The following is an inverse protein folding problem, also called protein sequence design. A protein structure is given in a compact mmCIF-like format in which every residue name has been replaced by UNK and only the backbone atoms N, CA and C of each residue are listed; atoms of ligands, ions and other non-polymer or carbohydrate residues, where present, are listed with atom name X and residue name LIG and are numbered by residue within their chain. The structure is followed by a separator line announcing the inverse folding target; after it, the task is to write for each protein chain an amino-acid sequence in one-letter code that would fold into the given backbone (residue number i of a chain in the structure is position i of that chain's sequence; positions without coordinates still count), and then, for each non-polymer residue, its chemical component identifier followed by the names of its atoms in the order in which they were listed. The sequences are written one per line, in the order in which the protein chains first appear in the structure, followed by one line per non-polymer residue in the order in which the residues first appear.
data_IF_743986669718
#
_entry.id   IF_743986669718
#
_cell.length_a   1.000
_cell.length_b   1.000
_cell.length_c   1.000
_cell.angle_alpha   90.00
_cell.angle_beta   90.00
_cell.angle_gamma   90.00
#
_symmetry.space_group_name_H-M   'P 1'
#
loop_
_entity.id
_entity.type
_entity.pdbx_description
1 polymer ?
#
# COMPACT_ATOMS: atom_id res chain seq x y z
N UNK A 1 14.43 0.72 -41.82
CA UNK A 1 13.79 -0.42 -41.47
C UNK A 1 13.57 0.63 -40.03
N UNK A 2 12.14 0.66 -39.62
CA UNK A 2 11.90 1.46 -38.37
C UNK A 2 11.84 0.57 -37.59
N UNK A 3 12.77 1.03 -37.00
CA UNK A 3 13.18 0.19 -35.41
C UNK A 3 11.74 -0.04 -34.93
N UNK A 4 11.55 -1.54 -34.20
CA UNK A 4 10.30 -1.15 -33.66
C UNK A 4 10.19 -0.89 -31.92
N UNK A 5 9.34 0.26 -31.65
CA UNK A 5 9.66 0.99 -30.55
C UNK A 5 10.08 -0.38 -29.15
N UNK A 6 10.88 -0.04 -28.36
CA UNK A 6 10.67 -1.01 -27.16
C UNK A 6 9.87 -1.23 -26.44
N UNK A 7 9.57 -2.73 -25.68
CA UNK A 7 8.82 -2.32 -24.92
C UNK A 7 8.32 -1.73 -24.27
N UNK A 8 7.19 -1.66 -23.45
CA UNK A 8 6.84 -0.23 -22.60
C UNK A 8 7.71 -0.68 -21.40
N UNK A 9 8.10 -0.12 -20.71
CA UNK A 9 9.04 -0.58 -19.36
C UNK A 9 8.00 -0.68 -17.76
N UNK A 10 6.97 0.02 -18.73
CA UNK A 10 5.94 0.38 -17.15
C UNK A 10 4.97 -0.41 -16.84
N UNK A 11 5.05 -1.62 -17.39
CA UNK A 11 3.82 -2.86 -17.07
C UNK A 11 4.17 -3.74 -15.41
N UNK A 12 4.78 -3.58 -14.50
CA UNK A 12 4.79 -4.12 -13.32
C UNK A 12 3.94 -3.61 -12.78
N UNK A 13 2.78 -4.33 -12.56
CA UNK A 13 1.92 -4.10 -11.27
C UNK A 13 1.89 -4.41 -10.30
N UNK A 14 2.60 -5.75 -10.03
CA UNK A 14 3.07 -5.95 -8.67
C UNK A 14 4.68 -5.67 -8.27
N UNK A 15 5.17 -6.65 -6.84
CA UNK A 15 6.23 -6.17 -6.53
C UNK A 15 7.29 -6.02 -6.80
N UNK A 16 7.93 -5.56 -7.06
CA UNK A 16 9.44 -5.39 -7.82
C UNK A 16 10.55 -6.33 -8.14
N UNK A 17 10.67 -7.37 -8.43
CA UNK A 17 11.51 -8.51 -7.96
C UNK A 17 12.96 -8.31 -8.67
N UNK A 18 13.48 -7.11 -9.74
CA UNK A 18 14.67 -7.00 -10.12
C UNK A 18 14.93 -5.52 -9.68
N UNK A 19 16.49 -5.72 -8.48
CA UNK A 19 16.93 -4.98 -8.07
C UNK A 19 16.92 -3.47 -8.45
N UNK A 20 17.37 -3.66 -10.32
CA UNK A 20 17.53 -2.59 -11.17
C UNK A 20 16.55 -1.68 -11.15
N UNK A 21 15.28 -2.43 -11.17
CA UNK A 21 13.74 -1.61 -11.43
C UNK A 21 13.62 -1.45 -10.22
N UNK A 22 14.46 -1.21 -9.18
CA UNK A 22 13.72 -0.71 -8.23
C UNK A 22 14.47 0.86 -7.94
N UNK A 23 13.88 1.93 -7.71
CA UNK A 23 13.83 3.56 -7.90
C UNK A 23 13.56 3.91 -6.68
N UNK A 24 14.34 5.32 -6.38
CA UNK A 24 13.89 5.94 -4.82
C UNK A 24 13.67 5.35 -4.10
N UNK A 25 13.42 6.12 -2.93
CA UNK A 25 13.10 5.25 -1.18
C UNK A 25 14.50 5.78 -0.22
N UNK A 26 15.46 6.70 -0.79
CA UNK A 26 17.31 6.71 -0.55
C UNK A 26 17.05 7.27 0.93
N UNK A 27 15.92 8.38 1.40
CA UNK A 27 16.06 8.39 2.98
C UNK A 27 15.32 7.20 3.77
N UNK A 28 14.21 6.61 3.53
CA UNK A 28 13.77 5.35 4.32
C UNK A 28 14.49 4.00 3.82
N UNK A 29 15.54 3.37 3.02
CA UNK A 29 16.39 2.58 2.44
C UNK A 29 17.91 3.14 3.75
N UNK A 30 18.37 4.39 3.94
CA UNK A 30 18.89 4.34 4.50
C UNK A 30 19.00 4.61 6.03
N UNK A 31 17.39 4.93 6.11
CA UNK A 31 17.19 4.42 7.92
C UNK A 31 17.13 2.89 8.08
N UNK A 32 16.24 2.53 7.32
CA UNK A 32 15.97 0.89 7.48
C UNK A 32 17.76 0.34 7.82
N UNK A 33 18.67 0.49 7.09
CA UNK A 33 19.74 -0.21 6.67
C UNK A 33 20.96 -0.03 8.07
N UNK A 34 20.94 1.51 8.50
CA UNK A 34 21.07 2.07 9.73
C UNK A 34 20.47 1.07 10.71
N UNK A 35 19.47 1.10 10.73
CA UNK A 35 19.25 0.40 11.56
C UNK A 35 18.68 -1.05 12.09
N UNK A 36 19.12 -1.97 11.29
CA UNK A 36 19.17 -3.30 10.83
C UNK A 36 20.83 -3.81 10.97
N UNK A 37 21.63 -2.70 10.76
CA UNK A 37 23.26 -3.02 10.98
C UNK A 37 23.47 -3.37 12.38
N UNK A 38 22.44 -2.28 13.09
CA UNK A 38 22.44 -2.60 14.51
C UNK A 38 21.67 -3.30 15.27
N UNK A 39 21.19 -4.71 14.51
CA UNK A 39 20.11 -5.61 14.86
C UNK A 39 18.77 -5.06 15.61
N UNK A 40 18.32 -3.84 14.73
CA UNK A 40 17.05 -2.73 15.48
C UNK A 40 15.83 -3.32 14.33
N UNK A 41 14.80 -4.01 14.84
CA UNK A 41 13.60 -3.84 14.54
C UNK A 41 12.73 -3.00 13.78
N UNK A 42 12.65 -3.09 12.87
CA UNK A 42 12.32 -1.64 11.86
C UNK A 42 10.75 -2.00 11.34
N UNK A 43 9.32 -1.38 12.01
CA UNK A 43 8.18 -1.45 10.91
C UNK A 43 7.98 -0.54 10.15
N UNK A 44 7.64 -0.86 8.70
CA UNK A 44 7.60 -0.07 7.67
C UNK A 44 6.05 0.89 7.26
N UNK A 45 5.34 1.59 7.56
CA UNK A 45 4.12 2.02 7.17
C UNK A 45 3.31 2.62 6.59
N UNK A 46 2.68 2.36 5.76
CA UNK A 46 2.11 3.00 4.60
C UNK A 46 1.22 2.71 3.44
N UNK A 47 0.48 3.40 2.99
CA UNK A 47 -0.79 3.32 2.06
C UNK A 47 -0.95 1.80 1.11
N UNK A 48 -1.95 1.12 1.00
CA UNK A 48 -1.78 0.26 -0.21
C UNK A 48 -1.48 0.94 -1.52
N UNK A 49 -0.36 -0.23 -2.43
CA UNK A 49 0.11 0.15 -3.62
C UNK A 49 1.35 1.25 -3.36
N UNK A 50 1.59 1.46 -2.40
CA UNK A 50 2.70 2.54 -2.04
C UNK A 50 4.17 2.15 -2.26
N UNK A 51 4.35 0.65 -2.08
CA UNK A 51 5.83 0.38 -2.22
C UNK A 51 6.05 -0.64 -1.20
N UNK A 52 5.51 -1.23 -0.12
CA UNK A 52 6.29 -1.85 0.74
C UNK A 52 6.69 -2.87 0.69
N UNK A 53 5.98 -3.65 0.23
CA UNK A 53 6.80 -4.86 -0.57
C UNK A 53 7.82 -4.76 -1.57
N UNK A 54 7.58 -4.17 -2.54
CA UNK A 54 9.13 -3.69 -3.51
C UNK A 54 10.29 -3.12 -2.79
N UNK A 55 9.85 -2.83 -1.60
CA UNK A 55 11.14 -1.91 -0.35
C UNK A 55 11.58 -2.68 0.01
N UNK A 56 10.60 -4.12 0.87
CA UNK A 56 10.70 -4.81 1.53
C UNK A 56 11.86 -5.89 0.82
N UNK A 57 11.58 -6.23 -0.13
CA UNK A 57 12.32 -7.29 -0.69
C UNK A 57 13.50 -6.46 -1.46
N UNK A 58 13.48 -5.18 -1.80
CA UNK A 58 14.61 -4.53 -2.01
C UNK A 58 15.87 -4.41 -1.06
N UNK A 59 15.35 -4.55 0.26
CA UNK A 59 16.15 -4.92 1.12
C UNK A 59 16.41 -6.01 1.47
N UNK A 60 15.97 -7.18 1.60
CA UNK A 60 16.40 -8.59 1.19
C UNK A 60 17.27 -9.08 0.19
N UNK A 61 17.15 -8.45 -1.00
CA UNK A 61 18.02 -8.38 -2.21
C UNK A 61 19.47 -8.11 -2.19
N UNK A 62 19.69 -6.39 -1.57
CA UNK A 62 20.86 -5.98 -1.27
C UNK A 62 21.17 -6.07 -0.22
N UNK A 63 20.68 -6.48 0.86
CA UNK A 63 21.52 -6.10 2.42
C UNK A 63 22.39 -6.89 2.55
N UNK A 64 22.67 -8.24 1.93
CA UNK A 64 24.28 -8.59 2.60
C UNK A 64 25.37 -8.25 1.85
N UNK A 65 25.24 -7.13 1.34
CA UNK A 65 26.39 -6.23 0.97
C UNK A 65 25.95 -4.89 1.51
N UNK A 66 24.99 -4.31 2.07
CA UNK A 66 24.41 -3.27 2.51
C UNK A 66 24.61 -2.90 3.93
N UNK A 67 24.60 -4.39 4.41
CA UNK A 67 24.51 -4.28 6.34
C UNK A 67 25.40 -5.04 6.32
N UNK A 68 26.34 -6.46 5.46
CA UNK A 68 27.60 -6.91 5.91
C UNK A 68 26.86 -8.10 5.93
N UNK A 69 28.34 -9.55 5.72
CA UNK A 69 28.07 -10.54 4.83
C UNK A 69 27.65 -11.57 6.57
N UNK A 70 27.73 -10.92 7.74
CA UNK A 70 27.75 -11.43 8.78
C UNK A 70 25.93 -11.53 9.35
N UNK A 71 25.70 -10.56 8.59
CA UNK A 71 24.10 -11.09 9.00
C UNK A 71 23.13 -11.69 8.06
N UNK A 72 22.41 -12.61 8.51
CA UNK A 72 21.80 -13.60 7.45
C UNK A 72 20.35 -12.80 7.60
N UNK A 73 20.10 -13.36 6.19
CA UNK A 73 18.65 -12.46 6.11
C UNK A 73 17.58 -13.32 5.05
N UNK A 74 16.17 -12.80 5.78
CA UNK A 74 15.15 -14.04 5.74
C UNK A 74 14.49 -13.30 5.21
N UNK A 75 13.87 -13.61 4.09
CA UNK A 75 12.03 -13.21 3.31
C UNK A 75 11.35 -14.33 3.92
N UNK A 76 10.05 -13.57 4.08
CA UNK A 76 8.69 -14.35 4.52
C UNK A 76 7.80 -13.76 3.73
N UNK A 77 6.30 -14.12 2.75
CA UNK A 77 5.84 -13.83 2.29
C UNK A 77 4.20 -14.26 3.46
N UNK A 78 3.67 -13.59 4.85
CA UNK A 78 2.76 -13.68 5.37
C UNK A 78 1.76 -14.95 4.96
N UNK A 79 0.49 -14.01 4.37
CA UNK A 79 -0.08 -14.47 3.85
C UNK A 79 -0.29 -16.43 3.53
N UNK A 80 0.47 -16.67 3.15
CA UNK A 80 1.08 -18.06 3.25
C UNK A 80 1.65 -18.88 3.89
N UNK A 81 1.16 -18.54 5.36
CA UNK A 81 1.56 -19.01 7.13
C UNK A 81 0.83 -19.01 7.35
N UNK A 82 0.30 -19.94 8.66
CA UNK A 82 -1.04 -20.55 8.98
C UNK A 82 -1.08 -19.93 10.93
N UNK A 83 0.07 -20.75 10.86
CA UNK A 83 0.31 -20.49 12.63
C UNK A 83 1.60 -20.05 12.65
N UNK A 84 2.19 -20.04 14.03
CA UNK A 84 3.09 -20.33 14.82
C UNK A 84 4.61 -21.52 14.08
N UNK A 85 4.14 -22.56 14.21
CA UNK A 85 4.86 -23.87 13.70
C UNK A 85 5.46 -23.43 11.93
N UNK A 86 4.61 -23.01 10.91
CA UNK A 86 4.56 -22.65 10.01
C UNK A 86 5.61 -21.60 9.51
N UNK A 87 5.57 -20.46 10.59
CA UNK A 87 5.93 -19.66 11.02
C UNK A 87 7.77 -20.06 10.89
N UNK A 88 7.80 -20.92 12.09
CA UNK A 88 9.31 -21.14 12.59
C UNK A 88 9.85 -22.34 11.42
N UNK A 89 9.43 -22.99 10.73
CA UNK A 89 9.82 -23.71 9.90
C UNK A 89 10.08 -22.99 8.72
N UNK A 90 9.31 -22.18 8.41
CA UNK A 90 9.37 -21.49 7.09
C UNK A 90 11.11 -20.54 7.51
N UNK A 91 11.39 -19.86 8.81
CA UNK A 91 12.61 -19.50 9.08
C UNK A 91 13.79 -20.25 9.11
N UNK A 92 13.43 -21.42 10.28
CA UNK A 92 14.30 -22.36 10.13
C UNK A 92 15.13 -22.64 8.60
N UNK A 93 13.77 -23.23 7.73
CA UNK A 93 14.25 -23.33 6.42
C UNK A 93 15.35 -22.59 5.45
N UNK A 94 14.82 -21.06 5.74
CA UNK A 94 15.09 -20.18 4.80
C UNK A 94 17.15 -20.17 5.56
N UNK A 95 16.91 -20.75 6.63
CA UNK A 95 18.09 -20.37 7.34
C UNK A 95 19.51 -22.00 7.07
N UNK A 96 18.40 -22.60 6.55
CA UNK A 96 19.24 -23.73 6.17
C UNK A 96 19.30 -25.10 7.59
N UNK A 97 18.56 -25.02 8.39
CA UNK A 97 18.40 -25.82 9.84
C UNK A 97 17.07 -25.93 9.93
N UNK A 98 17.26 -27.15 10.41
CA UNK A 98 16.19 -28.19 10.91
C UNK A 98 15.55 -27.50 11.66
N UNK A 99 14.09 -27.92 12.19
CA UNK A 99 13.30 -27.27 13.35
C UNK A 99 12.08 -26.27 12.43
N UNK A 100 10.94 -26.23 13.60
CA UNK A 100 10.03 -25.83 13.60
C UNK A 100 9.36 -25.16 14.56
N UNK A 101 10.11 -24.63 15.48
CA UNK A 101 9.76 -24.24 16.77
C UNK A 101 10.80 -22.85 16.99
N UNK A 102 10.17 -22.35 18.24
CA UNK A 102 11.29 -20.93 19.31
C UNK A 102 12.48 -21.47 19.16
N UNK A 103 12.69 -22.81 19.96
CA UNK A 103 13.99 -23.42 20.59
C UNK A 103 15.22 -23.46 18.85
N UNK A 104 14.53 -23.76 18.07
CA UNK A 104 15.07 -24.35 17.02
C UNK A 104 15.57 -22.77 16.11
N UNK A 105 14.51 -21.59 16.28
CA UNK A 105 15.38 -20.11 15.77
C UNK A 105 16.34 -19.66 16.78
N UNK A 106 15.96 -20.23 18.11
CA UNK A 106 16.83 -19.32 18.92
C UNK A 106 18.19 -19.73 19.10
N UNK A 107 18.64 -21.15 18.83
CA UNK A 107 19.91 -21.82 18.52
C UNK A 107 20.54 -21.02 17.49
N UNK A 108 19.94 -21.08 16.24
CA UNK A 108 20.46 -19.73 15.69
C UNK A 108 20.96 -18.47 15.89
N UNK A 109 19.86 -17.98 16.81
CA UNK A 109 20.03 -16.67 16.99
C UNK A 109 21.36 -16.57 17.50
N UNK A 110 21.73 -17.48 18.77
CA UNK A 110 22.73 -17.07 19.88
C UNK A 110 23.76 -17.43 19.10
N UNK A 111 24.29 -17.99 17.82
CA UNK A 111 25.59 -17.72 16.97
C UNK A 111 26.04 -16.88 16.09
N UNK A 112 24.81 -16.68 15.33
CA UNK A 112 24.28 -15.78 14.10
C UNK A 112 23.59 -14.63 14.40
N UNK A 113 24.19 -13.38 13.61
CA UNK A 113 22.91 -12.26 13.42
C UNK A 113 21.64 -12.65 12.46
N UNK A 114 20.70 -12.36 11.98
CA UNK A 114 19.49 -12.99 11.92
C UNK A 114 18.60 -11.88 12.06
N UNK A 115 18.47 -11.37 10.34
CA UNK A 115 17.59 -10.77 10.35
C UNK A 115 15.90 -10.99 9.36
N UNK A 116 14.60 -11.42 9.60
CA UNK A 116 14.04 -11.63 9.13
C UNK A 116 12.56 -10.50 8.59
N UNK A 117 12.67 -10.54 7.13
CA UNK A 117 12.00 -9.36 6.32
C UNK A 117 10.42 -10.30 6.04
N UNK A 118 9.66 -9.42 6.68
CA UNK A 118 8.27 -10.10 7.30
C UNK A 118 7.46 -8.78 6.43
N UNK A 119 6.19 -9.36 5.33
CA UNK A 119 5.56 -8.56 4.28
C UNK A 119 4.00 -9.07 4.98
N UNK A 120 3.58 -7.80 5.03
CA UNK A 120 2.04 -7.84 5.27
C UNK A 120 1.56 -8.50 6.66
N UNK A 121 2.55 -7.59 7.28
CA UNK A 121 1.99 -8.35 9.06
C UNK A 121 0.61 -8.16 9.73
N UNK A 122 -0.06 -6.97 9.37
CA UNK A 122 -1.36 -7.19 9.38
C UNK A 122 -1.99 -8.80 9.12
N UNK A 123 -1.40 -9.17 8.51
CA UNK A 123 -2.00 -10.83 8.40
C UNK A 123 -1.92 -11.44 9.21
N UNK A 124 -0.78 -11.25 9.83
CA UNK A 124 -0.30 -12.47 11.01
C UNK A 124 -1.19 -11.70 12.75
N UNK A 125 -1.00 -10.72 12.57
CA UNK A 125 -1.50 -9.30 13.55
C UNK A 125 -2.87 -9.57 13.64
N UNK A 126 -3.03 -10.31 14.95
CA UNK A 126 -4.73 -10.82 15.14
C UNK A 126 -5.11 -12.09 14.80
N UNK A 127 -4.21 -12.51 13.92
CA UNK A 127 -5.04 -13.72 13.63
C UNK A 127 -4.66 -15.04 14.63
N UNK A 128 -6.25 -16.02 14.98
CA UNK A 128 -6.03 -17.10 15.98
C UNK A 128 -4.89 -17.68 15.98
N UNK A 129 -4.18 -18.20 14.77
CA UNK A 129 -2.80 -18.77 14.74
C UNK A 129 -1.82 -18.38 15.16
N UNK A 130 -1.70 -17.25 15.88
CA UNK A 130 -0.45 -16.67 16.14
C UNK A 130 -0.62 -15.73 17.96
N UNK A 131 -0.19 -16.73 18.68
CA UNK A 131 -0.69 -16.00 19.95
C UNK A 131 0.21 -15.15 20.51
N UNK A 132 -0.20 -14.47 21.91
CA UNK A 132 0.18 -13.58 22.68
C UNK A 132 2.27 -14.23 22.70
N UNK A 133 2.22 -15.66 23.01
CA UNK A 133 3.42 -16.73 23.22
C UNK A 133 4.37 -15.92 22.36
N UNK A 134 3.86 -16.09 21.15
CA UNK A 134 4.72 -15.75 19.97
C UNK A 134 5.46 -14.64 19.78
N UNK A 135 4.33 -13.75 20.24
CA UNK A 135 4.88 -12.03 19.81
C UNK A 135 5.89 -12.00 21.28
N UNK A 136 5.83 -12.81 22.28
CA UNK A 136 6.92 -12.50 23.41
C UNK A 136 7.98 -13.04 23.25
N UNK A 137 7.91 -14.48 22.11
CA UNK A 137 9.05 -14.78 21.90
C UNK A 137 10.22 -14.22 20.84
N UNK A 138 9.34 -13.49 19.86
CA UNK A 138 10.20 -12.69 18.81
C UNK A 138 10.44 -11.29 19.64
N UNK A 139 9.53 -11.07 20.65
CA UNK A 139 10.67 -10.00 21.02
C UNK A 139 11.87 -10.11 21.92
N UNK A 140 11.83 -11.73 22.91
CA UNK A 140 12.80 -11.77 23.71
C UNK A 140 13.98 -12.32 22.50
N UNK A 141 13.66 -12.65 21.33
CA UNK A 141 15.12 -12.70 20.54
C UNK A 141 15.24 -11.37 20.09
N UNK A 142 14.36 -10.28 19.73
CA UNK A 142 14.89 -9.39 19.42
C UNK A 142 15.63 -8.23 20.05
N UNK A 143 15.52 -8.76 21.99
CA UNK A 143 16.37 -8.02 22.56
C UNK A 143 17.64 -8.81 22.91
N UNK A 144 18.17 -9.65 21.81
CA UNK A 144 19.24 -10.74 22.32
C UNK A 144 20.86 -9.87 21.57
N UNK A 145 20.23 -8.39 20.75
CA UNK A 145 21.33 -8.08 19.99
C UNK A 145 21.56 -8.97 18.51
N UNK A 146 21.38 -9.96 18.35
CA UNK A 146 21.54 -11.11 17.23
C UNK A 146 20.01 -10.82 16.48
N UNK A 147 18.98 -10.58 16.98
CA UNK A 147 17.73 -10.80 16.06
C UNK A 147 17.12 -9.66 15.62
N UNK A 148 17.03 -9.47 14.52
CA UNK A 148 15.90 -8.14 14.03
C UNK A 148 14.65 -8.55 12.89
N UNK A 149 13.62 -7.85 13.25
CA UNK A 149 12.45 -8.02 12.51
C UNK A 149 12.52 -6.56 11.20
N UNK A 150 12.34 -6.53 10.64
CA UNK A 150 11.81 -5.55 9.01
C UNK A 150 10.51 -6.10 8.67
N UNK A 151 9.53 -5.41 9.15
CA UNK A 151 7.71 -5.66 8.63
C UNK A 151 7.42 -4.78 7.62
N UNK A 152 6.41 -5.32 7.25
CA UNK A 152 5.76 -3.95 6.27
C UNK A 152 4.34 -4.21 6.93
N UNK A 153 3.32 -3.00 7.22
CA UNK A 153 2.02 -2.69 7.59
C UNK A 153 1.55 -1.50 7.17
N UNK A 154 0.30 -1.63 6.65
CA UNK A 154 -0.92 -0.69 6.04
C UNK A 154 -1.04 0.60 7.17
N UNK A 155 -1.16 -0.32 8.50
CA UNK A 155 -1.40 0.52 9.91
C UNK A 155 -0.19 0.67 11.25
N UNK A 156 -0.52 1.25 11.57
CA UNK A 156 0.35 1.26 12.87
C UNK A 156 -0.21 0.01 13.87
N UNK A 157 1.52 -0.41 14.37
CA UNK A 157 1.18 -1.73 14.96
C UNK A 157 0.65 -1.57 16.19
N UNK A 158 0.89 -0.55 17.22
CA UNK A 158 -0.36 0.09 17.89
C UNK A 158 -1.63 -0.08 17.72
N UNK A 159 -2.13 0.30 16.42
CA UNK A 159 -3.73 0.15 15.89
C UNK A 159 -3.33 -1.29 15.66
N UNK A 160 -2.81 -2.58 15.42
CA UNK A 160 -2.98 -3.34 14.82
C UNK A 160 -3.38 -4.60 16.07
N UNK A 161 -2.43 -4.09 16.93
CA UNK A 161 -2.44 -5.55 18.47
C UNK A 161 -3.54 -4.25 19.30
N UNK A 162 -4.26 -3.58 19.29
CA UNK A 162 -5.10 -2.99 20.29
C UNK A 162 -5.70 -3.93 21.67
N UNK A 163 -6.01 -4.85 21.25
CA UNK A 163 -6.76 -6.02 22.12
C UNK A 163 -5.27 -6.51 22.89
N UNK A 164 -4.07 -6.51 22.62
CA UNK A 164 -3.38 -6.84 23.10
C UNK A 164 -2.35 -6.32 24.06
N UNK A 165 -3.06 -4.46 24.54
CA UNK A 165 -2.47 -3.67 25.26
C UNK A 165 -2.49 -3.77 26.90
N UNK A 166 -2.52 -4.97 27.31
CA UNK A 166 -2.88 -5.75 28.48
C UNK A 166 -1.32 -5.88 28.70
N UNK A 167 -0.22 -6.04 28.32
CA UNK A 167 1.40 -6.06 28.26
C UNK A 167 1.77 -4.89 29.26
N UNK A 168 2.60 -5.31 30.03
CA UNK A 168 3.98 -4.32 31.00
C UNK A 168 4.66 -3.49 29.44
N UNK A 169 5.61 -3.95 28.35
CA UNK A 169 5.83 -3.70 27.55
C UNK A 169 5.53 -4.43 25.93
N UNK A 170 4.27 -3.60 25.27
CA UNK A 170 3.90 -4.20 24.12
C UNK A 170 4.94 -4.82 22.81
N UNK A 171 4.53 -5.94 22.19
CA UNK A 171 5.41 -6.00 21.02
C UNK A 171 6.16 -5.27 19.83
N UNK A 172 4.98 -4.51 19.93
CA UNK A 172 5.38 -2.61 18.84
C UNK A 172 6.56 -1.96 19.51
N UNK A 173 6.75 -2.02 20.60
CA UNK A 173 7.78 -1.08 21.47
C UNK A 173 9.04 -1.27 21.01
N UNK A 174 9.50 -2.66 20.21
CA UNK A 174 11.20 -3.13 19.65
C UNK A 174 11.10 -2.60 18.34
N UNK A 175 10.16 -1.84 17.80
CA UNK A 175 10.33 -1.39 16.31
C UNK A 175 10.43 -0.13 16.35
N UNK A 176 11.55 0.93 15.61
CA UNK A 176 11.40 1.81 14.97
C UNK A 176 10.68 2.07 13.67
N UNK A 177 9.84 3.05 13.70
CA UNK A 177 8.81 2.89 12.65
C UNK A 177 9.31 3.75 11.67
N UNK A 178 9.29 3.41 10.34
CA UNK A 178 9.25 3.94 9.00
C UNK A 178 7.94 4.69 8.04
N UNK A 179 7.73 6.05 8.06
CA UNK A 179 6.86 5.73 7.09
C UNK A 179 7.27 5.76 5.34
N UNK A 180 6.42 5.02 4.68
CA UNK A 180 6.30 4.90 3.20
C UNK A 180 4.88 5.78 2.64
N UNK A 181 5.57 7.08 2.55
CA UNK A 181 4.57 8.11 1.66
C UNK A 181 5.16 8.25 0.37
N UNK A 182 4.18 9.27 -0.42
CA UNK A 182 4.70 10.15 -1.39
C UNK A 182 6.16 9.40 -2.11
N UNK A 183 6.71 9.37 -3.04
CA UNK A 183 7.86 9.87 -3.50
C UNK A 183 8.35 10.91 -2.80
N UNK A 184 9.70 11.44 -2.09
CA UNK A 184 10.30 12.88 -2.52
C UNK A 184 9.60 13.20 -3.82
N UNK A 185 9.81 15.24 -3.67
CA UNK A 185 9.48 15.88 -4.96
C UNK A 185 11.02 15.68 -6.01
N UNK A 186 11.85 15.17 -5.67
CA UNK A 186 13.18 14.61 -6.59
C UNK A 186 13.33 13.93 -7.12
N UNK A 187 12.64 12.74 -6.36
CA UNK A 187 12.77 11.16 -6.60
C UNK A 187 11.31 11.12 -7.76
N UNK A 188 10.37 12.26 -7.69
CA UNK A 188 9.10 11.56 -8.40
C UNK A 188 9.25 12.29 -9.66
N UNK A 189 10.14 13.72 -10.19
CA UNK A 189 11.04 14.08 -11.18
C UNK A 189 11.81 13.64 -11.98
N UNK A 190 12.43 12.89 -10.55
CA UNK A 190 13.67 11.71 -11.53
C UNK A 190 12.88 10.46 -12.10
N UNK A 191 12.16 9.77 -11.55
CA UNK A 191 11.48 8.91 -11.89
C UNK A 191 11.16 8.92 -13.33
N UNK A 192 10.18 9.44 -13.80
CA UNK A 192 9.59 9.80 -15.59
C UNK A 192 10.85 9.78 -16.25
N UNK A 193 11.78 10.45 -16.68
CA UNK A 193 12.70 10.61 -17.18
C UNK A 193 14.10 9.89 -17.62
N UNK A 194 14.39 8.82 -16.44
CA UNK A 194 14.97 8.12 -16.03
C UNK A 194 14.59 6.63 -16.98
N UNK A 195 13.55 6.26 -17.14
CA UNK A 195 12.79 5.42 -17.07
C UNK A 195 12.28 5.44 -18.75
N UNK A 196 11.80 6.60 -18.96
CA UNK A 196 11.41 6.62 -20.55
C UNK A 196 12.81 6.53 -21.55
N UNK A 197 13.63 7.20 -21.02
CA UNK A 197 15.09 7.26 -21.92
C UNK A 197 15.79 5.71 -21.82
N UNK A 198 15.53 4.88 -20.84
CA UNK A 198 16.40 3.48 -21.18
C UNK A 198 15.56 2.58 -21.74
N UNK A 199 14.27 2.98 -22.36
CA UNK A 199 13.42 2.72 -22.91
C UNK A 199 13.50 3.68 -24.99
N UNK A 200 14.52 4.53 -25.07
CA UNK A 200 14.74 5.42 -26.31
C UNK A 200 13.81 6.29 -26.21
N UNK A 201 13.19 6.75 -25.31
CA UNK A 201 11.76 7.39 -25.93
C UNK A 201 12.29 8.74 -24.84
N UNK A 202 11.88 9.70 -25.49
CA UNK A 202 11.69 11.44 -24.95
C UNK A 202 10.89 11.61 -24.39
N UNK A 203 10.90 12.44 -22.99
CA UNK A 203 10.01 13.31 -22.66
C UNK A 203 10.15 14.48 -22.14
N UNK A 204 9.11 15.14 -22.56
CA UNK A 204 9.04 16.78 -22.20
C UNK A 204 8.93 17.36 -20.74
N UNK A 205 9.37 18.57 -20.61
CA UNK A 205 8.72 19.37 -18.95
C UNK A 205 7.52 18.95 -18.50
N UNK A 206 6.58 19.45 -19.93
CA UNK A 206 5.07 19.82 -19.68
C UNK A 206 4.61 18.34 -19.47
N UNK A 207 4.82 17.36 -20.22
CA UNK A 207 4.51 16.00 -19.92
C UNK A 207 4.86 15.31 -18.77
N UNK A 208 6.01 15.40 -18.20
CA UNK A 208 6.51 15.19 -16.56
C UNK A 208 5.28 15.99 -15.58
N UNK A 209 5.10 17.89 -16.09
CA UNK A 209 4.60 18.45 -15.02
C UNK A 209 3.35 17.66 -15.22
N UNK A 210 2.71 17.27 -16.00
CA UNK A 210 1.08 16.81 -16.44
C UNK A 210 1.67 15.57 -15.60
N UNK A 211 1.91 14.64 -15.76
CA UNK A 211 1.70 13.17 -15.21
C UNK A 211 1.89 13.40 -13.55
N UNK A 212 2.90 14.29 -13.38
CA UNK A 212 2.80 14.63 -11.64
C UNK A 212 1.91 15.22 -11.51
N UNK A 213 1.00 15.85 -11.88
CA UNK A 213 -0.88 16.62 -11.80
C UNK A 213 -1.20 15.52 -11.73
N UNK A 214 -1.70 14.95 -12.74
CA UNK A 214 -3.01 13.97 -12.82
C UNK A 214 -2.84 12.56 -11.67
N UNK A 215 -1.31 11.94 -11.56
CA UNK A 215 -0.90 10.82 -10.58
C UNK A 215 -0.51 11.12 -9.49
N UNK A 216 -0.11 12.15 -9.01
CA UNK A 216 0.88 12.99 -7.77
C UNK A 216 2.46 12.20 -7.89
N UNK A 217 3.04 12.08 -6.94
CA UNK A 217 4.27 11.58 -6.68
C UNK A 217 3.90 10.24 -5.97
N UNK A 218 2.51 9.40 -5.90
CA UNK A 218 2.58 8.16 -5.16
C UNK A 218 2.70 6.83 -6.51
N UNK A 219 3.91 6.14 -5.93
CA UNK A 219 4.57 5.43 -6.91
C UNK A 219 3.91 4.82 -8.47
N UNK A 220 3.00 3.71 -7.32
CA UNK A 220 1.67 2.98 -8.66
C UNK A 220 1.07 3.77 -9.63
N UNK A 221 0.19 4.91 -8.98
CA UNK A 221 -0.20 5.82 -9.96
C UNK A 221 0.85 6.83 -10.73
N UNK A 222 1.51 7.26 -10.11
CA UNK A 222 3.30 7.35 -11.39
C UNK A 222 3.13 6.57 -12.36
N UNK A 223 3.30 5.48 -11.96
CA UNK A 223 3.81 3.92 -13.17
C UNK A 223 2.71 4.08 -14.05
N UNK A 224 1.33 4.06 -13.69
CA UNK A 224 0.20 3.81 -14.76
C UNK A 224 0.14 5.13 -15.26
N UNK A 225 0.31 6.10 -14.96
CA UNK A 225 0.27 8.07 -15.69
C UNK A 225 1.77 7.60 -16.74
N UNK A 226 3.06 7.08 -16.40
CA UNK A 226 3.97 6.81 -17.49
C UNK A 226 3.80 5.83 -18.23
N UNK A 227 2.77 4.47 -17.66
CA UNK A 227 2.48 3.68 -19.09
C UNK A 227 1.55 4.38 -20.01
N UNK A 228 0.77 5.08 -19.80
CA UNK A 228 -0.29 5.62 -20.63
C UNK A 228 0.56 7.11 -21.38
N UNK A 229 1.02 7.18 -20.88
CA UNK A 229 2.30 8.57 -21.73
C UNK A 229 2.79 7.76 -23.11
N UNK A 230 3.65 6.45 -22.49
CA UNK A 230 4.44 6.27 -23.16
C UNK A 230 3.64 5.51 -24.52
N UNK A 231 2.73 4.72 -24.39
CA UNK A 231 1.24 4.24 -25.81
C UNK A 231 1.43 5.28 -26.04
N UNK A 232 0.87 6.84 -25.63
CA UNK A 232 0.56 7.62 -26.83
C UNK A 232 1.69 8.08 -27.25
N UNK A 233 3.25 8.33 -26.98
CA UNK A 233 4.19 8.49 -27.89
C UNK A 233 4.68 7.43 -28.43
N UNK A 234 4.32 6.01 -28.50
CA UNK A 234 4.52 5.07 -29.79
C UNK A 234 3.33 4.88 -30.30
N UNK A 235 2.50 5.83 -30.44
CA UNK A 235 1.15 5.91 -31.47
C UNK A 235 0.14 4.72 -31.31
N UNK A 236 -0.03 4.53 -30.09
CA UNK A 236 -0.80 3.35 -29.60
C UNK A 236 -2.69 4.13 -28.79
N UNK A 237 -2.17 5.34 -28.28
CA UNK A 237 -3.39 5.81 -27.39
C UNK A 237 -3.30 7.31 -27.49
N UNK A 238 -3.46 8.30 -28.35
CA UNK A 238 -3.19 9.59 -28.20
C UNK A 238 -3.69 10.21 -26.95
N UNK A 239 -4.45 10.00 -26.63
CA UNK A 239 -5.55 10.47 -25.58
C UNK A 239 -4.70 9.83 -23.98
N UNK A 240 -3.33 9.70 -23.79
CA UNK A 240 -3.46 9.02 -22.55
C UNK A 240 -3.88 9.76 -21.08
N UNK A 241 -4.39 10.91 -21.33
CA UNK A 241 -4.86 11.51 -19.51
C UNK A 241 -6.09 10.59 -19.56
N UNK A 242 -7.10 10.26 -20.83
CA UNK A 242 -8.46 9.87 -20.74
C UNK A 242 -8.12 8.60 -20.86
N UNK A 243 -7.11 8.05 -20.84
CA UNK A 243 -6.56 6.49 -21.10
C UNK A 243 -6.52 6.34 -19.12
N UNK A 244 -5.74 6.68 -18.83
CA UNK A 244 -5.29 6.94 -17.46
C UNK A 244 -6.14 7.03 -16.17
N UNK A 245 -7.07 8.12 -16.32
CA UNK A 245 -8.46 8.40 -15.63
C UNK A 245 -9.04 7.05 -15.79
N UNK A 246 -9.51 6.34 -16.99
CA UNK A 246 -10.54 5.43 -17.22
C UNK A 246 -9.52 4.32 -16.97
N UNK A 247 -8.26 4.09 -16.71
CA UNK A 247 -8.04 2.64 -16.47
C UNK A 247 -8.62 2.14 -14.82
N UNK A 248 -8.71 0.96 -15.13
CA UNK A 248 -9.61 -0.06 -14.01
C UNK A 248 -8.98 0.27 -13.01
N UNK A 249 -7.76 -0.06 -12.91
CA UNK A 249 -6.54 -0.28 -11.48
C UNK A 249 -6.55 0.83 -11.23
N UNK A 250 -6.82 2.32 -11.84
CA UNK A 250 -6.80 3.31 -11.28
C UNK A 250 -7.80 3.84 -10.27
N UNK A 251 -8.82 3.30 -10.79
CA UNK A 251 -9.86 3.73 -10.58
C UNK A 251 -10.58 3.58 -8.99
N UNK A 252 -10.28 1.83 -9.51
CA UNK A 252 -10.50 0.62 -8.05
C UNK A 252 -9.73 1.41 -7.06
N UNK A 253 -8.31 1.58 -7.29
CA UNK A 253 -7.12 2.10 -6.26
C UNK A 253 -7.58 3.36 -5.65
N UNK A 254 -8.03 4.05 -6.18
CA UNK A 254 -8.21 5.46 -6.15
C UNK A 254 -9.63 5.98 -5.10
N UNK A 255 -10.81 4.74 -5.23
CA UNK A 255 -11.57 4.63 -4.59
C UNK A 255 -12.05 3.51 -3.58
N UNK A 256 -10.72 2.68 -3.76
CA UNK A 256 -10.24 2.02 -2.59
C UNK A 256 -9.78 2.90 -1.61
N UNK A 257 -8.49 3.76 -1.61
CA UNK A 257 -8.21 4.78 -0.64
C UNK A 257 -9.40 5.67 -0.33
N UNK A 258 -10.06 6.25 -0.60
CA UNK A 258 -11.09 6.61 -0.76
C UNK A 258 -12.37 6.05 0.89
N UNK A 259 -12.66 4.91 0.47
CA UNK A 259 -13.92 4.35 0.98
C UNK A 259 -12.93 3.73 2.24
N UNK A 260 -11.79 3.20 2.65
CA UNK A 260 -11.46 2.86 3.66
C UNK A 260 -10.85 3.91 4.27
N UNK A 261 -11.36 5.25 3.91
CA UNK A 261 -10.47 6.39 5.65
C UNK A 261 -11.94 6.39 6.23
N UNK A 262 -11.50 6.87 7.61
CA UNK A 262 -11.95 6.85 8.73
C UNK A 262 -13.31 8.13 8.02
N UNK A 263 -14.37 8.38 8.88
CA UNK A 263 -15.54 9.53 8.57
C UNK A 263 -14.94 10.89 8.86
N UNK A 264 -13.80 11.00 9.33
CA UNK A 264 -12.91 12.14 10.17
C UNK A 264 -12.07 12.40 9.04
N UNK A 265 -11.53 11.82 8.23
CA UNK A 265 -10.35 11.53 7.92
C UNK A 265 -11.16 12.17 6.16
N UNK A 266 -12.20 11.77 6.17
CA UNK A 266 -13.04 12.03 4.31
C UNK A 266 -13.56 13.16 4.37
N UNK A 267 -14.38 13.70 5.61
CA UNK A 267 -14.56 15.37 5.90
C UNK A 267 -13.33 16.01 5.93
N UNK A 268 -12.45 16.02 6.34
CA UNK A 268 -11.06 16.48 6.45
C UNK A 268 -10.55 16.51 4.91
N UNK A 269 -9.98 15.92 3.83
CA UNK A 269 -10.20 15.65 2.50
C UNK A 269 -10.88 16.42 1.46
N UNK A 270 -12.23 16.41 1.94
CA UNK A 270 -13.09 17.03 1.26
C UNK A 270 -13.58 19.01 2.00
N UNK A 271 -12.86 18.91 3.19
CA UNK A 271 -12.62 20.11 3.44
C UNK A 271 -11.74 21.05 2.91
N UNK A 272 -10.53 20.03 2.58
CA UNK A 272 -9.20 20.91 2.00
C UNK A 272 -9.27 21.10 0.58
N UNK A 273 -10.68 19.77 -0.30
CA UNK A 273 -10.61 20.61 -1.63
C UNK A 273 -12.15 21.48 -2.03
N UNK A 274 -12.31 22.24 -0.64
CA UNK A 274 -13.16 23.65 -0.80
C UNK A 274 -14.90 23.01 -1.44
N UNK A 275 -15.28 21.09 -0.84
CA UNK A 275 -16.52 20.53 -1.01
C UNK A 275 -17.67 20.54 0.31
N UNK A 276 -16.99 21.26 0.70
CA UNK A 276 -17.61 21.40 2.28
C UNK A 276 -17.25 20.15 3.20
N UNK A 277 -17.20 20.41 4.77
CA UNK A 277 -16.80 18.95 5.50
C UNK A 277 -16.39 19.74 7.07
N UNK A 278 -16.18 19.32 7.34
CA UNK A 278 -15.30 20.18 9.08
C UNK A 278 -14.15 20.43 8.97
N UNK A 279 -13.35 21.23 9.33
CA UNK A 279 -12.38 21.81 9.85
C UNK A 279 -11.44 20.40 10.30
N UNK A 280 -10.30 19.88 9.99
CA UNK A 280 -9.34 18.98 10.54
C UNK A 280 -8.57 19.62 11.23
N UNK A 281 -8.07 18.92 12.38
CA UNK A 281 -7.03 19.11 13.32
C UNK A 281 -5.91 19.16 12.73
N UNK A 282 -4.98 19.76 13.04
CA UNK A 282 -3.33 19.47 12.48
C UNK A 282 -3.03 17.97 13.02
N UNK A 283 -3.46 17.45 13.82
CA UNK A 283 -2.98 15.37 13.70
C UNK A 283 -3.56 14.63 12.69
N UNK A 284 -4.85 14.87 12.31
CA UNK A 284 -5.47 14.26 11.22
C UNK A 284 -4.49 15.14 9.84
N UNK A 285 -4.17 16.45 10.44
CA UNK A 285 -3.71 16.79 8.16
C UNK A 285 -2.14 16.03 8.14
N UNK A 286 -1.85 15.96 9.16
CA UNK A 286 -0.30 15.25 9.45
C UNK A 286 -0.15 13.82 9.06
N UNK A 287 -1.56 13.11 9.82
CA UNK A 287 -1.62 11.47 9.36
C UNK A 287 -1.48 11.21 8.08
N UNK A 288 -2.58 12.39 7.53
CA UNK A 288 -2.75 12.13 6.00
C UNK A 288 -2.20 12.66 5.10
N UNK A 289 -1.08 13.62 5.33
CA UNK A 289 0.01 13.81 4.77
C UNK A 289 0.84 12.88 4.45
N UNK A 290 1.17 12.02 5.93
CA UNK A 290 2.31 10.80 6.09
C UNK A 290 2.21 9.70 5.31
N UNK A 291 0.45 9.68 5.10
CA UNK A 291 -0.03 8.56 4.37
C UNK A 291 0.04 8.90 2.82
N UNK A 292 0.54 9.72 2.47
CA UNK A 292 0.12 10.56 0.72
C UNK A 292 -0.97 10.81 0.54
N UNK A 293 -2.04 10.97 1.06
CA UNK A 293 -3.34 11.73 0.64
C UNK A 293 -3.05 13.17 0.44
N UNK A 294 -2.39 13.49 1.27
CA UNK A 294 -2.16 15.37 1.20
C UNK A 294 -0.26 15.38 0.76
N UNK A 295 -0.64 16.62 0.36
CA UNK A 295 0.97 17.29 0.12
C UNK A 295 0.46 18.90 0.57
N UNK A 296 1.88 19.10 1.47
CA UNK A 296 1.47 20.45 2.07
C UNK A 296 2.12 21.58 1.52
N UNK A 297 1.72 22.56 1.13
CA UNK A 297 2.50 23.99 0.44
C UNK A 297 3.16 24.86 1.41
N UNK A 298 4.80 24.17 1.46
CA UNK A 298 5.67 25.16 1.85
C UNK A 298 5.46 26.56 2.62
N UNK A 299 4.90 27.27 1.02
CA UNK A 299 4.69 28.47 1.23
C UNK A 299 3.14 29.13 1.60
N UNK A 300 2.60 28.23 2.29
CA UNK A 300 1.16 28.86 2.88
C UNK A 300 1.12 28.42 4.56
N UNK A 301 0.59 29.13 5.12
CA UNK A 301 0.95 28.49 6.68
C UNK A 301 -0.29 27.11 7.07
N UNK A 302 -1.03 27.09 5.96
CA UNK A 302 -2.05 26.09 5.91
C UNK A 302 -2.69 25.52 4.77
N UNK A 303 -1.53 25.57 3.42
CA UNK A 303 -2.02 24.79 2.31
C UNK A 303 -1.89 23.42 2.33
N UNK A 304 -2.69 22.84 2.04
CA UNK A 304 -2.24 20.98 1.71
C UNK A 304 -3.92 21.26 0.34
N UNK A 305 -3.35 20.18 -0.54
CA UNK A 305 -3.52 20.26 -1.56
C UNK A 305 -3.93 17.92 -1.61
N UNK A 306 -4.78 17.61 -2.65
CA UNK A 306 -4.91 15.80 -2.80
C UNK A 306 -3.66 15.53 -3.05
N UNK A 307 -3.36 14.51 -3.23
CA UNK A 307 -2.22 14.21 -3.44
C UNK A 307 -2.12 13.99 -5.21
N UNK A 308 -3.18 14.38 -5.93
CA UNK A 308 -3.18 13.93 -7.45
C UNK A 308 -4.45 14.33 -7.83
N UNK A 309 -4.76 15.01 -9.15
CA UNK A 309 -5.74 15.25 -9.94
C UNK A 309 -6.81 13.93 -9.70
N UNK A 310 -6.83 12.69 -10.18
CA UNK A 310 -6.83 12.21 -10.65
C UNK A 310 -8.19 11.57 -9.21
N UNK A 311 -7.52 11.53 -8.39
CA UNK A 311 -7.93 11.49 -6.94
C UNK A 311 -9.00 12.56 -6.46
N UNK A 312 -9.01 13.76 -6.48
CA UNK A 312 -9.64 15.07 -6.69
C UNK A 312 -11.20 14.47 -7.05
N UNK A 313 -10.84 14.21 -8.38
CA UNK A 313 -11.93 13.95 -9.37
C UNK A 313 -13.17 12.60 -8.47
N UNK A 314 -12.22 11.28 -8.30
CA UNK A 314 -12.95 10.70 -7.77
C UNK A 314 -13.61 10.91 -6.47
N UNK A 315 -13.30 11.40 -5.70
CA UNK A 315 -13.84 12.50 -4.21
C UNK A 315 -15.39 13.20 -4.94
N UNK A 316 -14.74 14.24 -5.79
CA UNK A 316 -15.95 15.04 -6.52
C UNK A 316 -17.01 14.26 -7.05
N UNK A 317 -16.85 13.49 -7.86
CA UNK A 317 -18.05 12.55 -8.47
C UNK A 317 -18.39 11.42 -7.22
N UNK A 318 -18.00 11.38 -6.27
CA UNK A 318 -18.60 10.06 -5.29
C UNK A 318 -19.42 11.20 -4.47
N UNK A 319 -20.83 10.38 -3.89
CA UNK A 319 -21.92 11.01 -3.16
C UNK A 319 -20.98 10.93 -1.74
N UNK A 320 -21.85 12.07 -1.31
CA UNK A 320 -21.22 11.47 0.57
C UNK A 320 -21.88 10.60 1.32
N UNK A 321 -20.34 10.16 2.13
CA UNK A 321 -21.41 8.73 2.97
C UNK A 321 -22.30 8.71 3.76
N UNK A 322 -22.50 9.86 4.19
CA UNK A 322 -24.22 10.34 4.46
C UNK A 322 -25.16 9.98 3.15
N UNK A 323 -25.29 10.21 2.40
CA UNK A 323 -26.00 9.60 1.03
C UNK A 323 -26.10 8.19 1.05
N UNK A 324 -25.09 7.60 1.32
CA UNK A 324 -25.04 6.21 0.87
C UNK A 324 -25.64 5.29 2.29
N UNK A 325 -25.87 6.25 3.23
CA UNK A 325 -26.47 5.53 4.19
C UNK A 325 -27.55 5.67 4.15
N UNK A 326 -28.20 6.93 4.29
CA UNK A 326 -29.39 7.30 3.36
C UNK A 326 -30.10 6.47 2.28
N UNK A 327 -29.40 6.17 1.03
CA UNK A 327 -30.46 5.50 0.05
C UNK A 327 -29.83 3.86 0.58
N UNK A 328 -28.98 3.78 0.96
CA UNK A 328 -28.94 1.90 1.72
C UNK A 328 -30.26 1.46 2.65
N UNK A 329 -30.47 2.68 3.64
CA UNK A 329 -31.81 2.70 4.28
C UNK A 329 -33.06 2.92 3.80
N UNK A 330 -32.94 3.60 2.56
CA UNK A 330 -34.40 3.73 1.78
C UNK A 330 -34.37 2.41 0.80
N UNK A 331 -33.17 2.01 0.50
CA UNK A 331 -33.36 0.72 -0.64
C UNK A 331 -34.06 -0.87 0.62
N UNK A 332 -33.60 -0.67 1.72
CA UNK A 332 -34.09 -1.50 2.44
C UNK A 332 -35.52 -1.17 3.20
N UNK A 333 -36.29 0.12 2.98
CA UNK A 333 -37.18 0.27 3.56
C UNK A 333 -38.42 0.15 2.19
N UNK A 334 -37.70 0.17 0.97
CA UNK A 334 -38.57 0.25 -0.35
C UNK A 334 -38.61 -1.25 -0.73
N UNK A 335 -38.64 -2.51 -0.10
CA UNK A 335 -38.86 -3.72 -0.41
C UNK A 335 -40.42 -3.86 0.04
N UNK A 336 -41.53 -3.44 -0.48
CA UNK A 336 -42.36 -3.65 -1.57
C UNK A 336 -42.96 -5.06 -0.61
N UNK A 337 -44.22 -4.62 0.14
CA UNK A 337 -45.68 -4.99 0.10
C UNK A 337 -46.47 -4.44 -1.30
N UNK A 338 -46.98 -4.48 -2.04
CA UNK A 338 -48.52 -5.15 -1.87
C UNK A 338 -48.70 -5.98 -3.27
N UNK A 339 -49.49 -6.89 -2.83
CA UNK A 339 -50.40 -8.06 -3.62
C UNK A 339 -51.98 -7.51 -3.79
N UNK A 340 -53.06 -8.08 -4.57
CA UNK A 340 -53.45 -7.26 -5.49
C UNK A 340 -55.26 -6.93 -4.89
N UNK A 341 -55.95 -7.18 -5.90
CA UNK A 341 -56.68 -8.28 -6.39
C UNK A 341 -57.46 -7.84 -8.12
N UNK A 342 -58.33 -8.95 -8.52
CA UNK A 342 -59.01 -9.18 -9.71
C UNK A 342 -59.97 -8.32 -10.50
N UNK A 343 -60.31 -8.90 -11.79
CA UNK A 343 -61.66 -9.20 -12.22
C UNK A 343 -61.73 -9.87 -13.42
N UNK A 344 -62.27 -10.93 -13.82
CA UNK A 344 -62.56 -12.04 -14.72
C UNK A 344 -63.74 -11.75 -15.51
N UNK A 345 -63.86 -12.05 -17.28
CA UNK A 345 -64.82 -12.15 -17.47
C UNK A 345 -64.46 -13.38 -18.65
N UNK A 346 -65.25 -14.49 -17.98
CA UNK A 346 -65.69 -15.67 -19.03
C UNK A 346 -67.12 -15.32 -20.29
N UNK A 347 -66.89 -15.68 -21.50
CA UNK A 347 -66.97 -16.91 -22.29
C UNK A 347 -68.05 -16.84 -23.02
N UNK A 348 -67.97 -17.40 -24.27
CA UNK A 348 -69.48 -17.74 -25.36
C UNK A 348 -68.74 -17.78 -26.23
N UNK A 349 -68.98 -19.13 -27.30
CA UNK A 349 -69.98 -20.24 -27.80
C UNK A 349 -69.30 -20.97 -28.81
N UNK A 350 -69.50 -22.18 -28.83
CA UNK A 350 -68.92 -22.88 -29.71
C UNK A 350 -69.80 -23.19 -30.90
N UNK A 351 -69.24 -24.00 -31.87
CA UNK A 351 -69.89 -24.93 -33.15
C UNK A 351 -69.02 -25.35 -34.24
N UNK A 352 -68.95 -26.93 -34.36
CA UNK A 352 -68.26 -27.26 -35.52
C UNK A 352 -69.12 -27.29 -37.05
N UNK A 353 -68.49 -27.70 -37.79
CA UNK A 353 -68.81 -29.06 -38.35
C UNK A 353 -67.48 -30.00 -38.80
#
# INVERSE_FOLDING_TARGET
MAEQPSPNPFTQRGMIRDPGQFFGRRTELNHIFDRLRKMQSVSVVGERRIGKSSLLYHVFQTGRERIGAGVLLVYTDLPDVKDETGFYGRACQALGVEGNDFGSLERVVRERKVAVCLDEFEKVAGQPGFSRGFFDSLRSLAQSGNFALLITTQHSLADLCRNEQIATSPFWNIFARVDLGLFVQEEAEAFVPVHFRAAGVSVTAEEIVRVLQMAGRFPFFLQLACYHLFEAKTGRTPDWETAFVRDPDVHDQLRYLWEHLTPQAQAALRWVMDLGGKFPDDRLLWDLERRGLLVRDSRMSYGYWVFSEAFENVVKNLPPKSLKRRLSIRIKRLRITFWPPSIEVEGEGGQTP
#
